data_IF_072982335144
#
_entry.id   IF_072982335144
#
_cell.length_a   1.000
_cell.length_b   1.000
_cell.length_c   1.000
_cell.angle_alpha   90.00
_cell.angle_beta   90.00
_cell.angle_gamma   90.00
#
_symmetry.space_group_name_H-M   'P 1'
#
loop_
_entity.id
_entity.type
_entity.pdbx_description
1 polymer ?
#
# COMPACT_ATOMS: atom_id res chain seq x y z
N UNK A 1 -11.29 18.99 -7.12
CA UNK A 1 -10.29 18.34 -7.98
C UNK A 1 -10.35 16.78 -8.25
N UNK A 2 -9.39 16.78 -9.18
CA UNK A 2 -9.94 15.00 -9.45
C UNK A 2 -9.11 13.91 -8.59
N UNK A 3 -9.56 13.37 -8.23
CA UNK A 3 -8.46 12.25 -7.26
C UNK A 3 -7.40 11.95 -7.66
N UNK A 4 -6.41 11.39 -6.68
CA UNK A 4 -5.03 11.45 -6.97
C UNK A 4 -4.78 9.77 -5.86
N UNK A 5 -4.10 8.96 -6.82
CA UNK A 5 -4.45 8.09 -5.63
C UNK A 5 -2.68 7.55 -5.48
N UNK A 6 -2.41 6.86 -4.12
CA UNK A 6 -1.04 6.92 -3.30
C UNK A 6 -0.77 5.55 -3.35
N UNK A 7 -0.34 4.48 -4.22
CA UNK A 7 -0.15 3.15 -4.11
C UNK A 7 0.73 2.61 -3.40
N UNK A 8 1.00 2.15 -2.01
CA UNK A 8 1.86 1.55 -1.48
C UNK A 8 1.60 -0.03 -1.51
N UNK A 9 2.76 -0.38 -1.94
CA UNK A 9 3.25 -1.68 -2.00
C UNK A 9 3.48 -2.81 -0.74
N UNK A 10 2.21 -2.96 -0.47
CA UNK A 10 2.38 -3.61 1.75
C UNK A 10 3.49 -4.85 1.12
N UNK A 11 3.07 -5.82 0.71
CA UNK A 11 3.73 -6.81 0.47
C UNK A 11 5.24 -7.04 0.39
N UNK A 12 5.62 -6.18 -0.08
CA UNK A 12 7.31 -5.56 -0.73
C UNK A 12 8.02 -4.77 0.50
N UNK A 13 7.28 -4.26 1.49
CA UNK A 13 7.60 -3.84 2.73
C UNK A 13 7.65 -4.85 3.77
N UNK A 14 7.09 -6.30 3.73
CA UNK A 14 6.80 -7.28 4.53
C UNK A 14 7.88 -8.41 4.12
N UNK A 15 8.29 -8.37 2.85
CA UNK A 15 9.50 -9.09 2.50
C UNK A 15 11.15 -8.68 3.16
N UNK A 16 10.95 -7.49 3.10
CA UNK A 16 11.82 -6.55 4.16
C UNK A 16 12.11 -6.97 5.60
N UNK A 17 10.98 -7.69 5.99
CA UNK A 17 10.50 -7.78 7.55
C UNK A 17 10.01 -6.52 8.53
N UNK A 18 9.43 -5.38 7.34
CA UNK A 18 8.74 -4.38 7.77
C UNK A 18 7.42 -4.59 7.66
N UNK A 19 6.46 -3.63 8.79
CA UNK A 19 4.58 -3.80 8.60
C UNK A 19 4.83 -3.02 7.14
N UNK A 20 4.28 -3.25 6.19
CA UNK A 20 3.85 -2.78 4.86
C UNK A 20 2.61 -1.98 5.45
N UNK A 21 1.66 -2.43 5.98
CA UNK A 21 0.41 -1.81 6.62
C UNK A 21 0.33 -0.37 7.42
N UNK A 22 1.84 -0.25 8.17
CA UNK A 22 1.75 0.57 8.46
C UNK A 22 1.84 1.90 7.58
N UNK A 23 2.66 1.64 6.56
CA UNK A 23 2.71 2.98 4.98
C UNK A 23 1.03 3.25 4.92
N UNK A 24 -0.09 2.87 4.74
CA UNK A 24 -1.21 2.92 5.03
C UNK A 24 -1.92 3.30 5.58
N UNK A 25 -1.98 2.69 6.83
CA UNK A 25 -2.01 3.42 7.98
C UNK A 25 -1.54 5.03 8.15
N UNK A 26 -0.51 5.01 8.03
CA UNK A 26 0.24 6.11 8.28
C UNK A 26 0.09 7.44 6.79
N UNK A 27 -0.17 7.15 5.53
CA UNK A 27 -0.79 7.49 4.32
C UNK A 27 -2.35 8.33 4.98
N UNK A 28 -3.23 7.44 5.28
CA UNK A 28 -4.62 7.35 5.35
C UNK A 28 -4.63 8.92 6.24
N UNK A 29 -3.58 8.55 7.62
CA UNK A 29 -3.52 9.71 8.55
C UNK A 29 -2.61 10.89 8.30
N UNK A 30 -1.89 11.47 7.26
CA UNK A 30 -1.29 12.32 6.78
C UNK A 30 -2.03 12.98 6.20
N UNK A 31 -2.92 12.62 5.41
CA UNK A 31 -4.25 12.89 4.63
C UNK A 31 -5.55 13.01 5.29
N UNK A 32 -5.65 12.85 6.23
CA UNK A 32 -7.17 12.89 6.89
C UNK A 32 -7.43 14.49 7.01
N UNK A 33 -6.65 15.14 7.08
CA UNK A 33 -7.04 16.81 7.29
C UNK A 33 -6.93 17.30 6.06
N UNK A 34 -6.27 16.97 4.96
CA UNK A 34 -6.90 17.03 3.46
C UNK A 34 -7.93 17.58 2.93
N UNK A 35 -8.07 18.05 1.51
CA UNK A 35 -9.35 18.20 1.16
C UNK A 35 -10.11 17.19 0.11
N UNK A 36 -9.42 15.82 0.43
CA UNK A 36 -10.32 14.37 0.25
C UNK A 36 -9.54 14.01 -1.03
N UNK A 37 -8.77 14.70 -2.09
CA UNK A 37 -8.68 14.10 -3.27
C UNK A 37 -7.94 13.51 -3.30
N UNK A 38 -6.69 12.81 -2.73
CA UNK A 38 -5.50 12.34 -2.12
C UNK A 38 -6.56 10.34 -1.57
N UNK A 39 -6.16 9.20 -2.42
CA UNK A 39 -7.15 7.99 -2.38
C UNK A 39 -5.88 7.19 -1.95
N UNK A 40 -6.02 5.92 -1.15
CA UNK A 40 -5.26 5.04 -0.46
C UNK A 40 -5.58 3.98 -1.81
N UNK A 41 -4.80 3.62 -2.32
CA UNK A 41 -4.93 2.32 -2.99
C UNK A 41 -3.40 1.10 -2.74
N UNK A 42 -4.42 0.73 -1.83
CA UNK A 42 -3.46 -0.79 -1.31
C UNK A 42 -2.58 -1.48 -1.76
N UNK A 43 -1.64 -1.85 -2.23
CA UNK A 43 -1.10 -2.77 -3.44
C UNK A 43 -0.50 -4.03 -2.95
N UNK A 44 -0.61 -5.09 -3.59
CA UNK A 44 0.39 -6.45 -3.27
C UNK A 44 0.26 -6.88 -1.70
N UNK A 45 -1.50 -7.15 -1.34
CA UNK A 45 -1.98 -7.75 -0.39
C UNK A 45 -1.94 -9.18 -0.69
N UNK A 46 -1.69 -9.86 0.59
CA UNK A 46 -0.88 -10.90 0.39
C UNK A 46 -1.98 -12.16 1.35
N UNK A 47 -2.66 -11.51 2.67
CA UNK A 47 -3.34 -12.59 3.48
C UNK A 47 -4.50 -11.44 3.47
N UNK A 48 -5.42 -12.66 4.23
CA UNK A 48 -7.10 -12.00 4.35
C UNK A 48 -6.86 -11.26 5.27
N UNK A 49 -5.99 -11.53 6.19
CA UNK A 49 -5.79 -10.24 7.65
C UNK A 49 -5.03 -8.69 7.30
N UNK A 50 -4.49 -8.94 6.32
CA UNK A 50 -4.42 -7.61 5.28
C UNK A 50 -5.63 -7.01 4.99
N UNK A 51 -6.27 -7.82 4.07
CA UNK A 51 -7.67 -7.54 3.93
C UNK A 51 -8.57 -6.72 4.25
N UNK A 52 -8.89 -7.57 5.48
CA UNK A 52 -9.43 -6.93 6.63
C UNK A 52 -8.90 -5.70 7.27
N UNK A 53 -7.57 -5.51 7.41
CA UNK A 53 -7.04 -3.97 7.99
C UNK A 53 -7.61 -2.95 6.63
N UNK A 54 -7.34 -3.62 5.61
CA UNK A 54 -8.04 -2.14 4.89
C UNK A 54 -9.44 -1.94 4.76
N UNK A 55 -10.40 -2.99 5.70
CA UNK A 55 -11.59 -2.52 5.46
C UNK A 55 -11.96 -1.45 6.59
N UNK A 56 -10.70 -1.91 7.93
CA UNK A 56 -10.44 -0.97 9.51
C UNK A 56 -10.04 0.27 9.25
N UNK A 57 -8.98 -0.19 8.07
CA UNK A 57 -8.55 1.54 8.30
C UNK A 57 -9.43 1.98 6.98
N UNK A 58 -10.63 1.73 6.44
CA UNK A 58 -11.48 2.41 5.03
C UNK A 58 -10.34 3.31 4.55
N UNK A 59 -9.62 1.96 3.77
CA UNK A 59 -8.98 2.17 2.44
C UNK A 59 -9.64 2.13 1.17
N UNK A 60 -9.56 3.56 0.69
CA UNK A 60 -10.55 3.13 -0.22
C UNK A 60 -10.50 2.43 -1.65
N UNK A 61 -9.33 2.05 -1.64
CA UNK A 61 -9.15 0.83 -3.02
C UNK A 61 -7.83 -0.07 -2.80
N UNK A 62 -8.39 -1.36 -2.66
CA UNK A 62 -6.97 -2.40 -2.63
C UNK A 62 -7.10 -3.19 -3.78
N UNK A 63 -5.85 -3.30 -4.14
CA UNK A 63 -5.34 -4.36 -5.47
C UNK A 63 -5.46 -5.97 -4.49
N UNK A 64 -6.57 -7.21 -4.81
CA UNK A 64 -6.18 -8.46 -3.85
C UNK A 64 -6.08 -9.31 -4.65
N UNK A 65 -5.53 -10.49 -4.51
CA UNK A 65 -5.05 -11.89 -5.65
C UNK A 65 -6.23 -12.45 -5.14
N UNK A 66 -6.70 -13.13 -6.51
CA UNK A 66 -8.08 -13.76 -6.79
C UNK A 66 -8.00 -14.91 -5.17
N UNK A 67 -6.77 -15.62 -4.88
CA UNK A 67 -6.76 -16.65 -4.10
C UNK A 67 -7.21 -16.42 -2.37
N UNK A 68 -6.63 -14.59 -2.26
CA UNK A 68 -7.26 -14.01 -0.93
C UNK A 68 -8.80 -13.77 -0.78
N UNK A 69 -9.37 -13.34 -2.24
CA UNK A 69 -10.48 -13.28 -2.50
C UNK A 69 -11.08 -14.75 -2.03
N UNK A 70 -11.11 -15.81 -2.54
CA UNK A 70 -11.40 -17.09 -2.45
C UNK A 70 -11.32 -17.70 -0.82
N UNK A 71 -10.45 -17.03 -0.26
CA UNK A 71 -10.43 -17.12 1.06
C UNK A 71 -11.41 -16.42 2.01
N UNK A 72 -11.63 -14.92 1.19
CA UNK A 72 -12.55 -14.16 2.03
C UNK A 72 -14.03 -14.90 1.83
N UNK A 73 -14.10 -15.41 0.63
CA UNK A 73 -15.44 -15.79 0.28
C UNK A 73 -15.55 -17.25 0.90
N UNK A 74 -14.84 -18.03 1.41
CA UNK A 74 -14.76 -19.00 1.63
C UNK A 74 -15.16 -19.38 3.29
N UNK A 75 -15.04 -17.65 3.52
CA UNK A 75 -15.34 -17.54 5.37
C UNK A 75 -16.67 -17.01 5.28
N UNK A 76 -17.31 -17.02 4.40
CA UNK A 76 -18.30 -15.78 4.15
C UNK A 76 -18.97 -14.01 4.39
N UNK A 77 -17.48 -13.96 3.46
CA UNK A 77 -17.11 -12.48 3.55
C UNK A 77 -17.08 -12.16 4.98
N UNK A 78 -16.22 -12.36 6.09
CA UNK A 78 -16.18 -11.80 7.64
C UNK A 78 -15.97 -10.05 6.95
N UNK A 79 -16.44 -9.19 7.74
CA UNK A 79 -15.61 -7.64 7.72
C UNK A 79 -14.86 -7.63 9.17
N UNK A 80 -14.26 -6.72 9.50
CA UNK A 80 -13.58 -6.33 10.83
C UNK A 80 -14.79 -5.85 11.90
N UNK A 81 -14.68 -6.63 12.71
CA UNK A 81 -15.64 -5.81 14.50
C UNK A 81 -14.75 -5.20 15.15
N UNK A 82 -15.21 -4.34 16.37
CA UNK A 82 -14.56 -3.67 17.38
C UNK A 82 -13.32 -4.43 18.23
N UNK A 83 -13.19 -6.12 17.70
CA UNK A 83 -12.30 -6.76 18.71
C UNK A 83 -11.43 -6.74 17.63
N UNK A 84 -11.36 -6.77 16.28
CA UNK A 84 -10.47 -7.15 15.27
C UNK A 84 -9.11 -6.45 15.71
N UNK A 85 -7.76 -7.33 15.21
CA UNK A 85 -6.45 -6.59 16.07
C UNK A 85 -5.62 -7.25 14.44
N UNK A 86 -5.31 -6.42 13.91
CA UNK A 86 -4.55 -6.95 12.98
C UNK A 86 -3.03 -6.85 13.61
N UNK A 87 -2.09 -8.05 13.45
CA UNK A 87 -1.20 -8.79 14.01
C UNK A 87 -0.04 -8.82 12.45
N UNK A 88 0.67 -7.53 12.77
CA UNK A 88 2.06 -7.50 12.21
C UNK A 88 3.04 -8.13 11.90
N UNK A 89 3.30 -8.63 10.69
CA UNK A 89 4.54 -9.68 10.78
C UNK A 89 6.18 -8.82 10.43
N UNK A 90 6.22 -7.81 10.65
CA UNK A 90 7.35 -7.33 10.49
C UNK A 90 7.30 -5.86 11.78
N UNK A 91 8.55 -5.53 11.81
CA UNK A 91 8.95 -4.45 12.63
C UNK A 91 7.98 -3.56 12.46
N UNK A 92 7.35 -2.54 13.26
CA UNK A 92 6.61 -1.17 12.62
C UNK A 92 7.42 -0.07 12.26
N UNK A 93 6.63 0.27 11.01
CA UNK A 93 6.90 1.37 10.70
C UNK A 93 6.51 3.14 11.15
N UNK A 94 7.52 3.71 12.09
CA UNK A 94 6.29 4.52 13.30
C UNK A 94 6.04 6.19 12.06
N UNK A 95 4.72 6.36 12.54
CA UNK A 95 4.54 7.63 11.82
C UNK A 95 5.38 8.96 11.90
N UNK A 96 5.35 9.61 11.03
CA UNK A 96 6.72 11.01 11.21
C UNK A 96 5.60 11.67 10.56
N UNK A 97 5.50 13.03 11.08
CA UNK A 97 4.45 14.40 10.74
C UNK A 97 5.85 15.11 10.11
N UNK A 98 4.98 15.20 8.90
CA UNK A 98 5.84 16.08 8.05
C UNK A 98 5.20 17.60 7.49
N UNK A 99 5.57 18.41 7.39
CA UNK A 99 5.55 19.37 7.18
C UNK A 99 4.86 20.17 5.52
N UNK A 100 3.62 19.48 4.88
CA UNK A 100 3.51 19.07 3.86
C UNK A 100 3.81 20.61 3.03
N UNK A 101 3.60 22.19 3.45
CA UNK A 101 3.90 22.98 2.86
C UNK A 101 5.33 23.37 2.43
N UNK A 102 6.33 22.87 2.58
CA UNK A 102 7.59 22.70 2.19
C UNK A 102 7.42 22.25 0.84
N UNK A 103 8.48 22.67 0.27
CA UNK A 103 8.71 22.26 -1.70
C UNK A 103 9.13 20.57 -1.47
N UNK A 104 8.68 19.72 -2.32
CA UNK A 104 8.81 18.74 -2.44
C UNK A 104 10.36 18.07 -2.54
N UNK A 105 11.20 19.31 -3.06
CA UNK A 105 12.68 18.63 -3.01
C UNK A 105 13.49 18.85 -1.80
N UNK A 106 12.76 19.25 -0.30
CA UNK A 106 12.89 18.97 1.07
C UNK A 106 13.04 17.78 1.47
N UNK A 107 12.31 16.62 0.83
CA UNK A 107 12.19 15.58 1.37
C UNK A 107 13.17 14.56 0.91
N UNK A 108 13.60 13.39 1.10
CA UNK A 108 14.25 12.42 1.25
C UNK A 108 13.39 11.46 0.57
N UNK A 109 13.16 11.43 -0.77
CA UNK A 109 11.83 10.47 -1.63
C UNK A 109 12.96 9.19 -2.36
N UNK A 110 14.43 9.15 -1.66
CA UNK A 110 15.12 8.01 -1.85
C UNK A 110 14.90 6.63 -1.29
N UNK A 111 14.76 5.46 -1.73
CA UNK A 111 14.56 4.54 -1.11
C UNK A 111 15.03 3.14 -2.43
N UNK A 112 15.33 2.36 -1.72
CA UNK A 112 15.83 0.92 -2.22
C UNK A 112 15.06 0.30 -3.32
N UNK A 113 13.62 -0.15 -2.71
CA UNK A 113 12.55 -0.87 -3.23
C UNK A 113 11.90 -0.04 -4.37
N UNK A 114 12.03 1.47 -4.48
CA UNK A 114 11.48 2.05 -5.71
C UNK A 114 12.89 2.58 -6.61
N UNK A 115 13.74 2.17 -6.38
CA UNK A 115 15.17 2.43 -7.22
C UNK A 115 15.13 1.12 -7.87
N UNK A 116 15.46 -0.05 -6.98
CA UNK A 116 15.35 -1.10 -8.20
C UNK A 116 13.72 -1.86 -8.75
N UNK A 117 12.54 -1.40 -8.26
CA UNK A 117 11.32 -1.25 -8.77
C UNK A 117 11.45 -0.89 -10.02
N UNK A 118 12.25 0.64 -10.34
CA UNK A 118 11.88 1.68 -11.88
C UNK A 118 13.07 0.78 -12.59
N UNK A 119 14.48 0.14 -12.20
CA UNK A 119 14.56 -0.23 -13.02
C UNK A 119 14.10 -1.61 -13.75
N UNK A 120 13.68 -2.43 -12.39
CA UNK A 120 12.73 -3.45 -12.86
C UNK A 120 11.59 -3.76 -14.04
N UNK A 121 11.25 -2.24 -13.86
CA UNK A 121 10.38 -2.18 -14.92
C UNK A 121 10.37 -1.26 -16.13
N UNK A 122 11.37 -0.90 -15.60
CA UNK A 122 11.72 -0.26 -17.28
C UNK A 122 12.72 -1.47 -18.15
N UNK A 123 13.33 -2.29 -17.63
CA UNK A 123 13.99 -3.34 -18.36
C UNK A 123 12.67 -4.46 -19.12
N UNK A 124 11.92 -4.42 -18.24
CA UNK A 124 10.65 -5.39 -18.68
C UNK A 124 9.68 -5.00 -19.50
N UNK A 125 9.54 -3.85 -19.40
CA UNK A 125 9.25 -2.79 -20.75
C UNK A 125 9.91 -2.61 -22.08
N UNK A 126 11.28 -2.38 -22.13
CA UNK A 126 11.97 -3.02 -23.24
C UNK A 126 12.63 -4.01 -23.49
N UNK A 127 12.09 -5.04 -22.99
CA UNK A 127 11.88 -6.50 -22.80
C UNK A 127 10.95 -6.81 -24.25
N UNK A 128 9.62 -6.09 -23.61
CA UNK A 128 8.54 -6.08 -24.66
C UNK A 128 8.55 -5.57 -26.50
N UNK A 129 9.30 -4.47 -26.19
CA UNK A 129 9.39 -4.01 -27.55
C UNK A 129 10.24 -4.29 -28.54
N UNK A 130 11.49 -5.49 -28.08
CA UNK A 130 12.51 -6.21 -28.71
C UNK A 130 11.84 -7.90 -28.82
N UNK A 131 10.34 -7.79 -28.89
CA UNK A 131 9.92 -9.15 -29.63
C UNK A 131 9.23 -9.45 -30.91
N UNK A 132 10.01 -9.54 -31.49
CA UNK A 132 9.03 -9.85 -32.94
C UNK A 132 7.69 -10.04 -33.02
N UNK A 133 6.84 -9.60 -33.99
CA UNK A 133 5.73 -9.68 -33.91
C UNK A 133 5.23 -11.20 -34.35
#
# INVERSE_FOLDING_TARGET
KEPAYVSPFVGRLDDIGQNGMDVVKNIKRMFSKGDGHVLVLAASIRSLEQLLYCFDLQTELATVPAKILEQWASKNFPTPDNQFQYKAPGKPIPYEELDLEQGWETFDIQHELTRKGVEKFAADYRATLSRPA
#
